data_IF_310462094889
#
_entry.id   IF_310462094889
#
_cell.length_a   1.000
_cell.length_b   1.000
_cell.length_c   1.000
_cell.angle_alpha   90.00
_cell.angle_beta   90.00
_cell.angle_gamma   90.00
#
_symmetry.space_group_name_H-M   'P 1'
#
loop_
_entity.id
_entity.type
_entity.pdbx_description
1 polymer ?
#
# COMPACT_ATOMS: atom_id res chain seq x y z
N UNK A 1 -47.39 -2.25 52.46
CA UNK A 1 -47.30 -1.45 51.35
C UNK A 1 -47.05 -0.12 51.65
N UNK A 2 -46.09 0.33 51.26
CA UNK A 2 -46.10 0.34 49.43
C UNK A 2 -44.99 1.13 48.74
N UNK A 3 -44.94 0.86 47.89
CA UNK A 3 -43.54 1.19 46.81
C UNK A 3 -43.53 2.73 46.66
N UNK A 4 -42.08 3.01 46.89
CA UNK A 4 -41.68 4.14 45.98
C UNK A 4 -40.14 3.60 45.03
N UNK A 5 -40.51 3.14 44.03
CA UNK A 5 -39.36 2.59 43.18
C UNK A 5 -39.54 4.04 41.86
N UNK A 6 -38.67 4.87 42.12
CA UNK A 6 -38.77 6.18 41.52
C UNK A 6 -37.99 6.86 41.49
N UNK A 7 -36.18 6.20 40.97
CA UNK A 7 -34.90 7.02 41.30
C UNK A 7 -34.13 5.90 40.21
N UNK A 8 -34.61 5.22 39.49
CA UNK A 8 -33.41 4.18 39.40
C UNK A 8 -33.52 3.00 37.90
N UNK A 9 -34.28 4.38 36.65
CA UNK A 9 -34.67 4.23 35.39
C UNK A 9 -33.57 5.09 34.51
N UNK A 10 -32.81 5.65 34.84
CA UNK A 10 -31.93 6.88 33.75
C UNK A 10 -30.60 6.88 33.90
N UNK A 11 -29.90 5.68 34.04
CA UNK A 11 -28.62 4.85 33.35
C UNK A 11 -28.50 4.05 32.74
N UNK A 12 -29.45 3.95 31.88
CA UNK A 12 -29.34 2.78 30.36
C UNK A 12 -29.42 3.64 29.46
N UNK A 13 -28.49 3.59 28.58
CA UNK A 13 -28.25 3.90 27.31
C UNK A 13 -28.04 5.67 26.71
N UNK A 14 -26.85 5.88 27.19
CA UNK A 14 -26.22 6.68 26.58
C UNK A 14 -24.85 5.77 25.66
N UNK A 15 -25.18 4.60 25.03
CA UNK A 15 -24.33 4.38 23.49
C UNK A 15 -24.27 5.59 22.69
N UNK A 16 -23.23 6.84 23.16
CA UNK A 16 -23.14 7.68 22.17
C UNK A 16 -22.32 6.62 20.87
N UNK A 17 -22.86 6.70 19.94
CA UNK A 17 -22.78 6.13 18.64
C UNK A 17 -21.57 7.12 18.05
N UNK A 18 -20.30 5.91 17.82
CA UNK A 18 -18.97 6.13 17.59
C UNK A 18 -18.53 6.45 16.02
N UNK A 19 -19.49 6.73 15.56
CA UNK A 19 -19.67 6.45 13.68
C UNK A 19 -20.91 7.37 13.40
N UNK A 20 -20.70 7.69 12.39
CA UNK A 20 -22.13 8.25 11.38
C UNK A 20 -21.77 7.88 9.57
N UNK A 21 -22.45 7.53 8.84
CA UNK A 21 -22.19 6.90 7.59
C UNK A 21 -23.65 7.55 6.82
N UNK A 22 -23.20 7.56 5.44
CA UNK A 22 -24.09 8.29 4.30
C UNK A 22 -24.73 6.95 3.18
N UNK A 23 -25.47 6.97 3.62
CA UNK A 23 -26.73 5.90 2.39
C UNK A 23 -26.70 6.91 1.20
N UNK A 24 -26.11 6.84 0.04
CA UNK A 24 -26.21 7.95 -1.16
C UNK A 24 -26.96 6.45 -2.71
N UNK A 25 -28.15 7.02 -2.76
CA UNK A 25 -28.67 6.11 -3.88
C UNK A 25 -28.67 6.91 -5.49
N UNK A 26 -28.05 6.46 -6.27
CA UNK A 26 -27.72 7.18 -7.62
C UNK A 26 -27.70 5.71 -8.78
N UNK A 27 -29.17 5.62 -9.65
CA UNK A 27 -29.52 5.21 -10.62
C UNK A 27 -29.66 3.88 -9.99
N UNK A 28 -30.81 3.49 -8.88
CA UNK A 28 -31.13 2.33 -8.04
C UNK A 28 -29.87 1.40 -7.73
N UNK A 29 -28.32 2.39 -7.50
CA UNK A 29 -27.13 1.58 -7.25
C UNK A 29 -26.74 2.44 -5.98
N UNK A 30 -26.25 1.42 -5.15
CA UNK A 30 -25.94 1.95 -3.63
C UNK A 30 -24.09 2.68 -3.77
N UNK A 31 -23.83 4.06 -3.40
CA UNK A 31 -22.21 4.39 -3.34
C UNK A 31 -21.72 3.24 -2.41
N UNK A 32 -20.45 3.02 -2.46
CA UNK A 32 -19.97 2.54 -1.57
C UNK A 32 -18.38 2.76 -1.83
N UNK A 33 -17.57 2.60 -0.80
CA UNK A 33 -16.13 2.67 -0.38
C UNK A 33 -15.19 1.33 -0.62
N UNK A 34 -14.54 0.87 -1.14
CA UNK A 34 -13.60 0.19 -0.89
C UNK A 34 -12.20 0.09 0.13
N UNK A 35 -12.08 -0.19 1.07
CA UNK A 35 -11.09 0.43 2.43
C UNK A 35 -9.62 -0.09 2.28
N UNK A 36 -8.56 0.52 2.30
CA UNK A 36 -7.22 0.08 1.86
C UNK A 36 -6.95 -1.18 3.01
N UNK A 37 -7.17 -0.43 4.24
CA UNK A 37 -6.67 -1.67 5.47
C UNK A 37 -7.09 -2.97 5.67
N UNK A 38 -9.13 -3.31 5.34
CA UNK A 38 -9.40 -4.03 5.46
C UNK A 38 -9.48 -4.98 3.93
N UNK A 39 -9.68 -4.52 2.98
CA UNK A 39 -9.87 -4.86 1.63
C UNK A 39 -11.72 -4.86 1.48
N UNK A 40 -12.68 -4.60 2.50
CA UNK A 40 -13.74 -4.56 2.11
C UNK A 40 -14.83 -3.54 2.08
N UNK A 41 -15.72 -3.54 1.65
CA UNK A 41 -16.56 -2.79 0.92
C UNK A 41 -17.67 -1.79 2.00
N UNK A 42 -17.34 -0.54 2.08
CA UNK A 42 -18.11 0.06 3.43
C UNK A 42 -19.20 1.04 2.55
N UNK A 43 -19.98 1.35 3.39
CA UNK A 43 -20.45 3.04 3.17
C UNK A 43 -19.82 3.89 3.93
N UNK A 44 -20.02 5.12 3.02
CA UNK A 44 -18.94 5.97 3.10
C UNK A 44 -19.32 6.72 4.27
N UNK A 45 -18.30 6.74 5.32
CA UNK A 45 -18.62 7.70 6.66
C UNK A 45 -17.47 6.90 7.91
N UNK A 46 -17.26 8.05 9.04
CA UNK A 46 -16.32 7.54 9.88
C UNK A 46 -16.67 7.58 11.09
N UNK A 47 -15.49 7.93 11.84
CA UNK A 47 -15.63 8.30 13.31
C UNK A 47 -16.03 9.93 13.35
N UNK A 48 -16.67 9.57 14.78
CA UNK A 48 -17.47 11.09 14.92
C UNK A 48 -16.60 12.17 16.08
N UNK A 49 -16.08 12.86 15.87
CA UNK A 49 -15.65 13.69 16.33
C UNK A 49 -15.87 14.55 17.46
N UNK A 50 -14.44 14.73 18.31
CA UNK A 50 -14.90 15.65 19.60
C UNK A 50 -15.16 17.06 19.04
N UNK A 51 -16.80 17.09 19.74
CA UNK A 51 -16.94 18.40 18.99
C UNK A 51 -18.17 18.47 17.76
N UNK A 52 -17.67 17.53 17.26
CA UNK A 52 -18.71 17.84 15.92
C UNK A 52 -20.54 16.61 16.10
N UNK A 53 -21.16 16.94 14.95
CA UNK A 53 -22.41 16.19 14.99
C UNK A 53 -22.21 14.74 14.62
N UNK A 54 -23.27 14.03 14.49
CA UNK A 54 -22.93 12.81 13.91
C UNK A 54 -22.94 13.34 12.24
N UNK A 55 -24.20 14.20 12.01
CA UNK A 55 -24.38 14.90 10.51
C UNK A 55 -23.05 15.22 9.94
N UNK A 56 -22.24 16.37 11.10
CA UNK A 56 -20.88 16.82 10.36
C UNK A 56 -20.29 15.54 9.91
N UNK A 57 -19.87 14.82 10.60
CA UNK A 57 -19.21 13.42 10.35
C UNK A 57 -19.55 12.68 9.47
N UNK A 58 -20.96 12.29 9.18
CA UNK A 58 -21.28 11.99 7.89
C UNK A 58 -21.15 12.65 6.93
N UNK A 59 -21.46 14.14 6.45
CA UNK A 59 -20.68 14.69 5.56
C UNK A 59 -19.23 14.86 5.23
N UNK A 60 -18.67 15.03 6.63
CA UNK A 60 -16.83 15.57 6.86
C UNK A 60 -16.02 13.74 5.68
N UNK A 61 -16.44 12.81 6.19
CA UNK A 61 -15.92 11.51 6.15
C UNK A 61 -16.67 11.37 4.18
N UNK A 62 -17.71 11.25 4.10
CA UNK A 62 -18.00 11.12 2.45
C UNK A 62 -17.28 11.32 1.88
N UNK A 63 -17.14 13.28 2.43
CA UNK A 63 -15.86 14.18 1.19
C UNK A 63 -14.68 13.53 1.52
N UNK A 64 -14.49 13.21 2.83
CA UNK A 64 -12.68 12.74 2.57
C UNK A 64 -12.58 11.15 1.46
N UNK A 65 -13.85 9.96 2.20
CA UNK A 65 -13.18 8.93 1.25
C UNK A 65 -13.70 9.21 -0.10
N UNK A 66 -14.81 9.68 -0.63
CA UNK A 66 -15.07 9.87 -2.54
C UNK A 66 -15.24 11.38 -2.80
N UNK A 67 -14.78 12.32 -2.55
CA UNK A 67 -14.79 13.87 -3.03
C UNK A 67 -16.12 14.07 -3.27
N UNK A 68 -17.28 13.28 -2.97
CA UNK A 68 -18.60 13.84 -2.90
C UNK A 68 -18.96 15.01 -2.05
N UNK A 69 -19.33 15.95 -2.35
CA UNK A 69 -20.07 16.95 -1.06
C UNK A 69 -21.75 16.56 -1.18
N UNK A 70 -22.04 16.24 -0.10
CA UNK A 70 -23.10 15.65 0.54
C UNK A 70 -24.21 16.43 1.46
N UNK A 71 -25.25 16.45 0.81
CA UNK A 71 -26.73 16.92 1.71
C UNK A 71 -27.36 16.11 2.46
N UNK A 72 -26.90 16.14 4.22
CA UNK A 72 -26.94 15.28 5.13
C UNK A 72 -28.53 15.28 5.12
N UNK A 73 -29.52 14.44 4.88
CA UNK A 73 -30.74 14.58 4.96
C UNK A 73 -31.51 13.96 6.69
N UNK A 74 -32.39 12.92 6.29
CA UNK A 74 -33.10 12.19 7.99
C UNK A 74 -31.92 11.36 8.36
N UNK A 75 -32.63 10.80 9.71
CA UNK A 75 -31.32 9.51 10.24
C UNK A 75 -32.30 8.41 9.82
N UNK A 76 -32.04 7.58 8.59
CA UNK A 76 -32.87 6.00 8.17
C UNK A 76 -32.72 4.90 8.77
N UNK A 77 -31.48 4.72 9.95
CA UNK A 77 -31.03 3.63 10.48
C UNK A 77 -29.75 3.95 11.06
N UNK A 78 -29.69 2.86 11.93
CA UNK A 78 -28.38 2.68 12.89
C UNK A 78 -27.94 1.16 13.23
N UNK A 79 -26.77 0.95 13.52
CA UNK A 79 -26.03 0.18 13.84
C UNK A 79 -25.86 0.03 15.04
N UNK A 80 -24.79 -1.11 16.23
CA UNK A 80 -24.48 -1.37 17.06
C UNK A 80 -23.48 0.22 17.55
N UNK A 81 -23.33 0.52 16.37
CA UNK A 81 -21.68 1.38 16.72
C UNK A 81 -21.86 3.14 15.96
N UNK A 82 -22.88 3.17 15.04
CA UNK A 82 -23.46 4.23 13.59
C UNK A 82 -24.80 4.09 13.27
N UNK A 83 -24.82 5.72 13.43
CA UNK A 83 -25.99 6.30 12.71
C UNK A 83 -25.93 6.14 11.07
N UNK A 84 -26.61 5.76 10.56
CA UNK A 84 -27.37 6.08 8.86
C UNK A 84 -28.17 7.05 8.95
N UNK A 85 -27.50 7.87 7.45
CA UNK A 85 -28.36 9.14 7.10
C UNK A 85 -28.41 8.64 5.76
N UNK A 86 -29.86 9.25 4.94
CA UNK A 86 -29.94 9.38 3.61
C UNK A 86 -29.12 10.56 3.14
N UNK A 87 -28.18 10.43 2.07
CA UNK A 87 -27.61 11.71 1.83
C UNK A 87 -27.59 11.73 0.51
N UNK A 88 -27.96 13.30 0.15
CA UNK A 88 -28.13 13.32 -1.30
C UNK A 88 -26.78 14.42 -1.92
N UNK A 89 -26.27 13.81 -2.85
CA UNK A 89 -24.90 14.24 -3.52
C UNK A 89 -25.41 15.40 -3.93
N UNK A 90 -24.88 16.81 -3.71
CA UNK A 90 -24.98 18.15 -4.21
C UNK A 90 -24.65 18.70 -5.67
N UNK A 91 -23.51 18.17 -6.27
CA UNK A 91 -23.02 18.29 -7.45
C UNK A 91 -23.82 16.83 -8.27
N UNK A 92 -23.85 16.61 -9.62
CA UNK A 92 -24.28 15.50 -10.05
C UNK A 92 -22.96 14.65 -10.12
N UNK A 93 -23.59 13.39 -10.05
CA UNK A 93 -22.61 11.93 -9.84
C UNK A 93 -22.47 11.90 -11.10
N UNK A 94 -20.82 11.47 -10.94
CA UNK A 94 -20.40 11.18 -12.40
C UNK A 94 -19.86 9.57 -11.74
N UNK A 95 -19.89 8.34 -12.88
CA UNK A 95 -19.45 6.94 -12.42
C UNK A 95 -18.86 6.58 -14.29
N UNK A 96 -17.67 5.67 -14.03
CA UNK A 96 -17.25 4.91 -15.25
C UNK A 96 -18.26 4.02 -15.70
N UNK A 97 -18.45 4.13 -16.74
CA UNK A 97 -19.43 3.07 -17.88
C UNK A 97 -18.91 1.54 -17.93
N UNK A 98 -17.88 1.83 -17.33
CA UNK A 98 -17.19 0.43 -16.98
C UNK A 98 -17.19 -0.33 -16.00
N UNK A 99 -17.48 -1.86 -15.79
CA UNK A 99 -17.74 -2.34 -14.11
C UNK A 99 -16.52 -3.23 -14.02
N UNK A 100 -16.10 -2.95 -12.50
CA UNK A 100 -15.07 -3.36 -11.66
C UNK A 100 -15.36 -5.06 -11.25
N UNK A 101 -14.34 -5.94 -10.86
CA UNK A 101 -14.65 -7.33 -10.34
C UNK A 101 -15.82 -7.47 -9.61
N UNK A 102 -16.61 -6.31 -8.78
CA UNK A 102 -17.62 -6.27 -8.00
C UNK A 102 -18.83 -6.03 -8.63
N UNK A 103 -18.59 -5.93 -9.94
CA UNK A 103 -19.88 -5.61 -10.55
C UNK A 103 -20.31 -3.77 -10.49
N UNK A 104 -19.31 -3.14 -9.69
CA UNK A 104 -19.19 -1.59 -9.56
C UNK A 104 -19.18 -1.10 -10.79
N UNK A 105 -19.75 0.23 -10.51
CA UNK A 105 -19.62 1.17 -11.57
C UNK A 105 -18.36 2.24 -10.98
N UNK A 106 -17.64 2.83 -10.86
CA UNK A 106 -16.39 3.31 -10.43
C UNK A 106 -16.58 4.74 -10.37
N UNK A 107 -15.92 5.36 -9.23
CA UNK A 107 -16.39 6.98 -9.29
C UNK A 107 -15.09 7.25 -9.48
N UNK A 108 -14.90 8.42 -10.07
CA UNK A 108 -13.55 9.50 -10.41
C UNK A 108 -13.13 9.88 -8.72
N UNK A 109 -12.43 9.48 -7.81
CA UNK A 109 -12.38 9.75 -6.48
C UNK A 109 -11.01 10.41 -6.37
N UNK A 110 -9.81 10.26 -7.09
CA UNK A 110 -7.84 10.65 -6.88
C UNK A 110 -7.89 11.91 -6.79
N UNK A 111 -9.00 13.17 -6.14
CA UNK A 111 -9.20 14.36 -5.55
C UNK A 111 -9.18 14.20 -3.91
N UNK A 112 -10.05 13.11 -3.93
CA UNK A 112 -10.45 12.37 -2.41
C UNK A 112 -9.45 12.74 -1.34
N UNK A 113 -9.56 13.60 -0.25
CA UNK A 113 -8.51 13.36 1.01
C UNK A 113 -7.97 12.07 0.89
N UNK A 114 -8.78 10.87 1.27
CA UNK A 114 -8.19 9.62 1.57
C UNK A 114 -8.09 8.27 0.72
N UNK A 115 -7.94 9.34 -0.77
CA UNK A 115 -7.60 8.14 -1.72
C UNK A 115 -6.57 7.69 -1.61
N UNK A 116 -6.42 6.46 -1.66
CA UNK A 116 -5.06 5.99 -1.38
C UNK A 116 -4.17 5.75 0.15
N UNK A 117 -5.23 5.67 1.12
CA UNK A 117 -4.87 6.66 2.41
C UNK A 117 -5.49 5.42 3.13
N UNK A 118 -6.99 5.44 3.16
CA UNK A 118 -7.94 4.69 3.67
C UNK A 118 -8.72 4.03 2.86
N UNK A 119 -9.00 4.80 1.24
CA UNK A 119 -9.91 4.53 0.42
C UNK A 119 -8.77 3.79 -0.96
N UNK A 120 -9.24 2.47 -1.17
CA UNK A 120 -8.94 1.73 -2.67
C UNK A 120 -9.67 2.78 -3.90
N UNK A 121 -10.88 2.59 -3.36
CA UNK A 121 -11.86 3.42 -4.60
C UNK A 121 -13.37 3.60 -4.17
N UNK A 122 -14.12 4.10 -4.96
CA UNK A 122 -15.34 4.36 -4.27
C UNK A 122 -15.99 3.84 -5.62
N UNK A 123 -17.38 3.04 -5.14
CA UNK A 123 -18.46 3.01 -6.75
C UNK A 123 -19.80 3.12 -6.33
N UNK A 124 -20.41 2.45 -7.59
CA UNK A 124 -22.01 2.39 -7.55
C UNK A 124 -21.95 0.45 -8.16
N UNK A 125 -22.74 0.60 -6.45
CA UNK A 125 -23.11 -1.27 -6.73
C UNK A 125 -24.38 -1.37 -6.70
N UNK A 126 -24.45 -2.44 -7.35
CA UNK A 126 -26.08 -3.32 -7.27
C UNK A 126 -26.36 -3.83 -5.47
N UNK A 127 -26.98 -3.49 -5.12
CA UNK A 127 -26.86 -4.12 -3.44
C UNK A 127 -27.29 -5.38 -3.56
N UNK A 128 -27.92 -6.13 -4.78
CA UNK A 128 -28.86 -7.43 -5.52
C UNK A 128 -27.33 -8.03 -5.74
N UNK A 129 -26.04 -7.36 -6.25
CA UNK A 129 -25.00 -8.45 -6.40
C UNK A 129 -23.96 -8.87 -5.91
N UNK A 130 -24.01 -8.05 -4.39
CA UNK A 130 -23.11 -7.96 -3.46
C UNK A 130 -23.10 -9.15 -2.66
N UNK A 131 -22.25 -9.80 -2.20
CA UNK A 131 -22.63 -11.19 -1.19
C UNK A 131 -21.97 -10.09 0.09
N UNK A 132 -22.59 -10.83 1.14
CA UNK A 132 -22.65 -9.82 2.70
C UNK A 132 -21.13 -10.19 3.22
N UNK A 133 -20.39 -11.12 2.37
CA UNK A 133 -19.43 -11.37 2.87
C UNK A 133 -18.27 -10.35 2.73
N UNK A 134 -18.47 -9.98 1.42
CA UNK A 134 -17.89 -8.32 0.83
C UNK A 134 -18.05 -7.16 1.79
N UNK A 135 -18.91 -7.30 1.96
CA UNK A 135 -19.39 -6.00 3.13
C UNK A 135 -18.14 -6.07 4.70
N UNK A 136 -18.27 -4.71 4.95
CA UNK A 136 -17.07 -4.87 6.14
C UNK A 136 -17.90 -5.95 7.46
N UNK A 137 -18.82 -5.56 7.71
CA UNK A 137 -20.13 -6.20 8.42
C UNK A 137 -21.23 -7.07 7.82
N UNK A 138 -20.87 -8.25 7.61
CA UNK A 138 -21.65 -8.90 6.77
C UNK A 138 -23.07 -9.18 7.11
N UNK A 139 -23.36 -8.86 8.75
CA UNK A 139 -24.93 -9.20 9.51
C UNK A 139 -25.46 -7.92 9.37
N UNK A 140 -25.33 -6.98 9.28
CA UNK A 140 -25.86 -5.40 9.23
C UNK A 140 -26.25 -5.63 7.29
N UNK A 141 -25.94 -6.07 6.41
CA UNK A 141 -25.66 -6.54 5.42
C UNK A 141 -27.46 -6.10 4.34
N UNK A 142 -28.60 -7.39 5.51
CA UNK A 142 -29.68 -7.11 5.12
C UNK A 142 -30.40 -6.04 5.85
N UNK A 143 -29.68 -5.50 6.75
CA UNK A 143 -30.87 -3.81 7.52
C UNK A 143 -30.42 -3.07 5.78
N UNK A 144 -28.51 -3.16 5.62
CA UNK A 144 -28.86 -1.88 4.63
C UNK A 144 -29.19 -2.13 3.38
N UNK A 145 -29.35 -3.18 2.83
CA UNK A 145 -30.38 -4.04 1.75
C UNK A 145 -31.58 -3.47 1.79
N UNK A 146 -32.08 -2.86 3.32
CA UNK A 146 -33.82 -2.73 2.91
C UNK A 146 -33.83 -1.19 3.54
N UNK A 147 -32.51 -0.58 3.82
CA UNK A 147 -32.59 1.11 4.20
C UNK A 147 -32.50 1.61 2.98
N UNK A 148 -31.70 0.86 1.68
CA UNK A 148 -31.79 1.05 0.53
C UNK A 148 -33.01 1.29 -0.36
N UNK A 149 -33.82 0.51 -0.44
CA UNK A 149 -35.20 1.04 -1.01
C UNK A 149 -36.01 1.88 -0.85
N UNK A 150 -35.88 2.53 0.88
CA UNK A 150 -36.52 3.61 1.59
C UNK A 150 -35.64 4.85 0.91
N UNK A 151 -34.72 4.77 0.40
CA UNK A 151 -33.78 5.94 0.08
C UNK A 151 -34.10 6.58 -1.17
N UNK A 152 -33.48 8.11 -1.16
CA UNK A 152 -34.10 8.98 -1.94
C UNK A 152 -33.17 8.60 -3.82
N UNK A 153 -33.60 8.57 -5.05
CA UNK A 153 -32.58 8.16 -5.70
C UNK A 153 -32.20 9.46 -6.41
N UNK A 154 -31.05 9.79 -7.06
CA UNK A 154 -30.29 10.47 -8.19
C UNK A 154 -29.88 9.74 -9.02
N UNK A 155 -30.02 11.22 -10.53
CA UNK A 155 -29.27 10.42 -12.13
C UNK A 155 -27.80 10.65 -11.22
N UNK A 156 -27.25 9.73 -12.48
CA UNK A 156 -25.68 9.34 -12.68
C UNK A 156 -25.33 10.25 -14.21
N UNK A 157 -24.45 10.58 -14.36
CA UNK A 157 -23.77 10.91 -15.40
C UNK A 157 -22.85 9.46 -16.19
N UNK A 158 -22.89 8.44 -16.62
CA UNK A 158 -21.99 7.66 -17.30
C UNK A 158 -21.26 8.27 -17.89
N UNK A 159 -19.47 7.88 -17.96
CA UNK A 159 -18.40 8.03 -18.73
C UNK A 159 -17.65 7.42 -18.77
N UNK A 160 -17.36 7.03 -20.24
CA UNK A 160 -16.24 5.87 -20.66
C UNK A 160 -14.76 6.15 -20.08
N UNK A 161 -14.14 7.44 -19.69
CA UNK A 161 -13.20 7.88 -19.18
C UNK A 161 -13.01 9.23 -19.52
N UNK A 162 -12.23 9.57 -18.33
CA UNK A 162 -11.82 10.94 -17.98
C UNK A 162 -10.24 11.21 -18.60
N UNK A 163 -10.11 10.71 -19.97
CA UNK A 163 -9.06 11.02 -20.41
C UNK A 163 -8.05 12.60 -20.49
N UNK A 164 -9.35 13.69 -20.14
CA UNK A 164 -8.35 15.48 -20.19
C UNK A 164 -8.24 15.52 -18.75
N UNK A 165 -8.72 14.92 -18.02
CA UNK A 165 -8.58 15.05 -16.82
C UNK A 165 -7.28 15.07 -16.18
N UNK A 166 -6.59 14.09 -17.11
CA UNK A 166 -5.22 13.57 -16.61
C UNK A 166 -3.91 14.72 -17.35
N UNK A 167 -2.74 15.21 -16.90
CA UNK A 167 -1.74 16.39 -17.40
C UNK A 167 -1.60 15.95 -18.68
N UNK A 168 -1.17 17.01 -19.32
CA UNK A 168 -1.63 16.93 -20.80
C UNK A 168 0.14 15.84 -21.59
N UNK A 169 1.67 15.60 -20.81
CA UNK A 169 2.22 14.92 -20.77
C UNK A 169 1.41 13.20 -20.72
N UNK A 170 0.77 12.98 -19.62
CA UNK A 170 0.30 12.12 -19.55
C UNK A 170 -0.86 11.20 -20.27
N UNK A 171 -1.72 12.39 -20.55
CA UNK A 171 -2.29 12.30 -21.59
C UNK A 171 -1.81 11.22 -22.98
N UNK A 172 -0.81 11.85 -23.44
CA UNK A 172 -0.47 11.04 -24.87
C UNK A 172 0.17 9.54 -23.91
N UNK A 173 0.70 9.61 -22.86
CA UNK A 173 1.35 8.09 -22.57
C UNK A 173 -0.09 7.08 -22.13
N UNK A 174 -1.54 7.49 -21.89
CA UNK A 174 -2.73 7.00 -21.80
C UNK A 174 -2.56 6.25 -23.40
N UNK A 175 -2.60 7.00 -24.30
CA UNK A 175 -3.03 6.42 -25.84
C UNK A 175 -1.64 5.81 -25.97
N UNK A 176 -0.53 5.83 -25.95
CA UNK A 176 0.48 4.77 -26.09
C UNK A 176 0.38 3.35 -25.47
N UNK A 177 -0.36 4.00 -23.94
CA UNK A 177 -0.96 2.51 -22.69
C UNK A 177 -1.92 1.58 -23.63
N UNK A 178 -2.91 2.22 -24.13
CA UNK A 178 -4.17 1.64 -24.52
C UNK A 178 -3.88 0.92 -26.07
N UNK A 179 -3.18 1.85 -27.05
CA UNK A 179 -2.11 0.90 -28.22
C UNK A 179 -1.50 -0.48 -27.93
N UNK A 180 -0.88 -0.34 -26.59
CA UNK A 180 -0.16 -1.29 -26.65
C UNK A 180 -0.83 -2.92 -25.83
N UNK A 181 -1.72 -2.18 -25.15
CA UNK A 181 -2.47 -3.51 -24.37
C UNK A 181 -3.33 -4.21 -25.78
N UNK A 182 -4.15 -3.18 -26.83
CA UNK A 182 -4.65 -3.95 -27.74
C UNK A 182 -3.64 -4.07 -28.73
N UNK A 183 -2.39 -4.15 -29.23
CA UNK A 183 -1.76 -5.22 -29.60
C UNK A 183 -0.94 -6.00 -28.79
N UNK A 184 -0.74 -5.99 -27.60
CA UNK A 184 -0.64 -7.53 -26.91
C UNK A 184 -1.91 -8.71 -26.83
N UNK A 185 -3.07 -7.69 -26.66
CA UNK A 185 -4.38 -8.41 -26.68
C UNK A 185 -4.82 -9.07 -28.63
N UNK A 186 -3.91 -8.72 -29.49
CA UNK A 186 -4.21 -9.08 -30.60
C UNK A 186 -2.47 -10.54 -30.71
N UNK A 187 -1.66 -10.30 -30.31
CA UNK A 187 -0.77 -11.39 -30.17
C UNK A 187 -1.25 -12.53 -29.31
N UNK A 188 -1.85 -12.39 -28.45
CA UNK A 188 -2.58 -13.13 -27.29
C UNK A 188 -3.53 -14.12 -27.90
N UNK A 189 -4.12 -14.22 -29.21
CA UNK A 189 -4.84 -15.27 -29.81
C UNK A 189 -3.72 -16.20 -30.47
N UNK A 190 -2.70 -15.41 -30.96
CA UNK A 190 -1.58 -17.00 -31.36
C UNK A 190 -0.78 -17.28 -29.95
N UNK A 191 -0.26 -16.30 -28.91
CA UNK A 191 0.41 -16.23 -27.84
C UNK A 191 -0.52 -16.29 -26.49
N UNK A 192 -1.75 -17.42 -25.74
CA UNK A 192 -2.01 -17.39 -25.12
C UNK A 192 -1.39 -16.96 -23.81
N UNK A 193 -0.11 -17.46 -23.39
CA UNK A 193 0.52 -17.32 -22.48
C UNK A 193 1.42 -15.55 -22.10
N UNK A 194 1.47 -15.20 -23.20
CA UNK A 194 2.02 -13.68 -23.63
C UNK A 194 1.74 -12.70 -22.44
N UNK A 195 0.28 -12.71 -21.96
CA UNK A 195 -0.24 -11.80 -21.54
C UNK A 195 0.10 -11.80 -19.48
N UNK A 196 0.35 -13.14 -19.66
CA UNK A 196 0.71 -13.46 -18.23
C UNK A 196 1.79 -13.54 -17.87
N UNK A 197 2.77 -13.46 -19.07
CA UNK A 197 4.24 -13.95 -18.90
C UNK A 197 4.65 -12.09 -18.57
N UNK A 198 4.38 -11.53 -19.56
CA UNK A 198 4.02 -9.92 -19.49
C UNK A 198 4.01 -9.34 -17.22
N UNK A 199 2.81 -9.94 -16.91
CA UNK A 199 2.27 -9.63 -15.79
C UNK A 199 3.11 -10.43 -14.65
N UNK A 200 3.92 -11.77 -14.98
CA UNK A 200 4.47 -11.95 -14.04
C UNK A 200 5.61 -11.08 -13.50
N UNK A 201 6.15 -10.01 -14.14
CA UNK A 201 6.95 -9.37 -14.06
C UNK A 201 6.84 -8.49 -12.29
N UNK A 202 5.25 -8.14 -12.58
CA UNK A 202 4.66 -7.33 -11.09
C UNK A 202 5.00 -8.27 -9.92
N UNK A 203 5.99 -9.38 -10.17
CA UNK A 203 6.41 -10.16 -8.98
C UNK A 203 7.18 -9.44 -7.74
N UNK A 204 8.23 -8.92 -9.24
CA UNK A 204 8.97 -7.45 -8.40
C UNK A 204 8.45 -6.47 -8.07
N UNK A 205 7.94 -5.99 -7.68
CA UNK A 205 6.74 -4.96 -7.31
C UNK A 205 6.86 -5.45 -6.22
N UNK A 206 6.33 -6.61 -5.55
CA UNK A 206 6.03 -7.09 -3.95
C UNK A 206 7.20 -6.86 -3.26
N UNK A 207 6.91 -6.43 -1.81
CA UNK A 207 7.73 -5.85 -0.80
C UNK A 207 8.17 -7.44 -0.39
N UNK A 208 7.50 -8.48 -0.69
CA UNK A 208 8.22 -9.69 -0.08
C UNK A 208 9.57 -10.08 -0.69
N UNK A 209 9.90 -9.29 -1.86
CA UNK A 209 11.07 -9.61 -2.70
C UNK A 209 12.41 -9.22 -2.09
N UNK A 210 11.94 -8.44 -1.23
CA UNK A 210 13.28 -8.09 -0.02
C UNK A 210 13.61 -9.01 0.76
N UNK A 211 12.81 -10.12 1.13
CA UNK A 211 12.96 -11.14 2.35
C UNK A 211 13.78 -12.12 1.40
N UNK A 212 13.98 -12.22 0.46
CA UNK A 212 14.59 -13.06 -0.80
C UNK A 212 16.22 -12.31 -1.08
N UNK A 213 16.19 -11.13 -1.41
CA UNK A 213 17.20 -10.41 -1.81
C UNK A 213 18.37 -10.04 -0.43
N UNK A 214 17.80 -9.40 0.81
CA UNK A 214 18.39 -9.12 1.28
C UNK A 214 19.07 -10.31 2.52
N UNK A 215 18.62 -11.55 2.25
CA UNK A 215 19.50 -12.82 2.63
C UNK A 215 20.37 -13.03 1.63
N UNK A 216 20.56 -13.26 0.45
CA UNK A 216 21.44 -13.31 -0.44
C UNK A 216 22.45 -12.20 -0.63
N UNK A 217 22.04 -10.78 -0.25
CA UNK A 217 23.19 -9.82 -0.18
C UNK A 217 23.87 -9.70 1.13
N UNK A 218 23.21 -10.05 2.40
CA UNK A 218 24.27 -10.37 3.46
C UNK A 218 25.39 -11.54 2.74
N UNK A 219 24.54 -12.54 2.70
CA UNK A 219 25.23 -13.73 2.33
C UNK A 219 26.89 -13.08 1.42
N UNK A 220 26.60 -12.46 -0.05
CA UNK A 220 27.21 -12.21 -0.94
C UNK A 220 28.81 -11.15 -0.49
N UNK A 221 27.40 -10.07 -0.03
CA UNK A 221 28.61 -9.08 0.38
C UNK A 221 28.54 -8.38 1.27
N UNK A 222 28.03 -9.16 2.63
CA UNK A 222 28.51 -9.19 4.05
C UNK A 222 27.55 -7.93 4.71
N UNK A 223 27.92 -7.91 6.01
CA UNK A 223 27.22 -7.35 6.71
C UNK A 223 26.86 -5.59 6.35
N UNK A 224 28.25 -5.19 6.11
CA UNK A 224 28.22 -3.47 5.90
C UNK A 224 27.71 -3.11 4.66
N UNK A 225 27.61 -4.10 4.04
CA UNK A 225 27.34 -3.50 2.34
C UNK A 225 25.75 -3.83 2.38
N UNK A 226 25.09 -4.64 3.04
CA UNK A 226 23.51 -5.28 3.80
C UNK A 226 22.97 -3.89 4.31
N UNK A 227 23.75 -3.32 5.32
CA UNK A 227 23.25 -1.80 5.99
C UNK A 227 23.65 -0.63 4.94
N UNK A 228 24.35 -0.50 4.09
CA UNK A 228 24.37 0.44 3.00
C UNK A 228 23.02 0.18 2.11
N UNK A 229 22.78 -1.00 1.73
CA UNK A 229 21.69 -0.82 0.92
C UNK A 229 20.46 -0.73 1.31
N UNK A 230 19.92 -0.98 2.51
CA UNK A 230 19.27 -1.01 3.42
C UNK A 230 18.99 0.67 3.99
N UNK A 231 19.80 1.36 3.97
CA UNK A 231 20.00 2.67 4.54
C UNK A 231 19.51 3.52 3.18
N UNK A 232 19.73 2.84 1.79
CA UNK A 232 19.54 3.63 0.65
C UNK A 232 18.36 3.38 0.36
N UNK A 233 17.76 2.07 0.68
CA UNK A 233 16.44 1.81 0.07
C UNK A 233 15.50 2.62 1.03
N UNK A 234 15.39 2.88 2.15
CA UNK A 234 14.86 3.43 3.15
C UNK A 234 14.95 4.83 2.91
N UNK A 235 16.11 5.39 2.56
CA UNK A 235 15.94 7.08 1.96
C UNK A 235 15.32 7.15 0.82
N UNK A 236 15.22 6.48 -0.29
CA UNK A 236 14.50 5.95 -1.34
C UNK A 236 12.89 5.88 -1.45
N UNK A 237 12.96 5.29 -0.53
CA UNK A 237 11.23 5.07 -0.37
C UNK A 237 10.36 6.26 0.89
N UNK A 238 10.89 6.51 1.46
CA UNK A 238 10.68 7.64 1.83
C UNK A 238 10.19 9.31 1.56
N UNK A 239 11.63 9.08 0.32
CA UNK A 239 11.28 10.72 -0.71
C UNK A 239 10.31 10.18 -1.52
N UNK A 240 10.47 8.93 -2.30
CA UNK A 240 9.08 8.52 -3.10
C UNK A 240 7.92 8.82 -2.20
N UNK A 241 7.77 8.28 -1.03
CA UNK A 241 6.54 8.37 -0.86
C UNK A 241 6.50 10.30 -0.30
N UNK A 242 7.18 11.00 -0.23
CA UNK A 242 7.08 12.66 0.12
C UNK A 242 6.45 12.81 -1.40
N UNK A 243 7.25 12.31 -2.29
CA UNK A 243 6.74 12.52 -3.84
C UNK A 243 5.92 12.54 -4.26
N UNK A 244 4.75 11.05 -3.88
CA UNK A 244 3.38 10.54 -3.94
C UNK A 244 2.20 11.24 -3.29
N UNK A 245 2.52 12.15 -2.48
CA UNK A 245 2.02 13.21 -1.47
C UNK A 245 1.92 14.76 -2.46
N UNK A 246 3.22 14.92 -2.12
CA UNK A 246 3.36 16.54 -3.27
C UNK A 246 2.79 16.24 -4.32
N UNK A 247 2.91 15.22 -5.24
CA UNK A 247 2.27 15.48 -6.91
C UNK A 247 0.99 14.95 -6.40
N UNK A 248 1.00 13.97 -6.20
CA UNK A 248 -0.64 13.45 -6.03
C UNK A 248 -1.15 13.01 -7.69
N UNK A 249 -0.25 12.56 -8.48
CA UNK A 249 -0.71 12.31 -9.71
C UNK A 249 -1.24 10.88 -9.70
N UNK A 250 -2.39 10.55 -10.06
CA UNK A 250 -2.69 9.20 -9.94
C UNK A 250 -2.20 7.90 -11.59
N UNK A 251 -2.67 6.59 -10.67
CA UNK A 251 -2.07 5.54 -11.78
C UNK A 251 -2.91 5.74 -12.73
N UNK A 252 -2.47 5.42 -14.29
CA UNK A 252 -3.43 5.25 -15.57
C UNK A 252 -5.12 4.62 -15.64
N UNK A 253 -4.79 3.91 -14.46
CA UNK A 253 -6.55 3.14 -14.78
C UNK A 253 -7.25 3.73 -13.77
N UNK A 254 -6.93 4.70 -13.07
CA UNK A 254 -7.70 5.90 -12.46
C UNK A 254 -9.00 6.66 -13.23
N UNK A 255 -7.95 6.84 -14.90
CA UNK A 255 -8.42 8.13 -15.64
C UNK A 255 -9.28 7.07 -16.51
N UNK A 256 -8.76 6.21 -16.98
CA UNK A 256 -9.81 4.53 -17.44
C UNK A 256 -9.45 3.41 -16.77
N UNK A 257 -10.39 2.87 -16.28
CA UNK A 257 -10.54 1.88 -15.52
C UNK A 257 -10.35 0.72 -16.01
N UNK A 258 -10.68 0.66 -17.80
CA UNK A 258 -10.55 -0.72 -18.15
C UNK A 258 -8.69 -1.37 -18.91
N UNK A 259 -7.97 -0.24 -18.31
CA UNK A 259 -7.03 -0.50 -18.69
C UNK A 259 -6.33 -1.15 -17.60
N UNK A 260 -6.76 -1.50 -16.24
CA UNK A 260 -6.35 -2.17 -14.60
C UNK A 260 -6.34 -3.29 -15.52
N UNK A 261 -5.67 -3.91 -15.52
CA UNK A 261 -4.78 -5.52 -15.63
C UNK A 261 -4.15 -6.17 -14.32
N UNK A 262 -3.67 -5.37 -13.60
CA UNK A 262 -2.89 -5.72 -12.35
C UNK A 262 -3.77 -4.74 -11.22
N UNK A 263 -4.73 -5.22 -10.42
CA UNK A 263 -5.42 -4.62 -9.29
C UNK A 263 -4.13 -3.66 -8.73
N UNK A 264 -4.27 -2.14 -8.20
CA UNK A 264 -3.39 -1.41 -7.69
C UNK A 264 -4.11 -0.03 -7.49
N UNK A 265 -3.56 0.83 -6.17
CA UNK A 265 -3.99 2.06 -5.60
C UNK A 265 -3.74 2.94 -5.53
N UNK A 266 -3.84 4.64 -4.92
CA UNK A 266 -3.00 5.25 -4.78
C UNK A 266 -2.31 6.30 -5.79
N UNK A 267 -1.13 6.75 -5.65
CA UNK A 267 -0.53 7.95 -6.36
C UNK A 267 0.66 6.75 -7.32
N UNK A 268 1.23 7.63 -8.36
CA UNK A 268 2.23 6.28 -8.78
C UNK A 268 3.45 6.96 -9.23
N UNK A 269 3.25 8.45 -9.29
CA UNK A 269 4.18 9.17 -9.36
C UNK A 269 4.81 9.55 -7.80
N UNK A 270 6.36 9.34 -8.07
CA UNK A 270 7.43 8.61 -8.14
C UNK A 270 7.02 7.35 -8.16
N UNK A 271 7.72 6.30 -9.46
CA UNK A 271 7.43 4.97 -9.22
C UNK A 271 8.30 4.83 -7.56
N UNK A 272 7.82 4.25 -7.01
CA UNK A 272 8.50 3.45 -5.75
C UNK A 272 9.24 1.98 -6.00
N UNK A 273 8.57 1.25 -6.65
CA UNK A 273 9.48 -0.15 -6.59
C UNK A 273 10.41 0.12 -7.87
N UNK A 274 10.08 1.34 -8.82
CA UNK A 274 11.33 1.25 -9.81
C UNK A 274 12.56 2.19 -9.39
N UNK A 275 12.00 3.04 -8.48
CA UNK A 275 12.96 3.87 -7.62
C UNK A 275 14.05 2.72 -6.90
N UNK A 276 13.69 1.86 -6.03
CA UNK A 276 13.99 0.63 -5.05
C UNK A 276 14.70 -0.04 -5.81
N UNK A 277 14.79 -0.81 -6.95
CA UNK A 277 15.31 -1.68 -7.94
C UNK A 277 16.57 -0.81 -8.68
N UNK A 278 16.44 0.66 -8.74
CA UNK A 278 17.18 1.80 -9.97
C UNK A 278 18.18 1.59 -8.69
N UNK A 279 17.97 2.22 -7.37
CA UNK A 279 18.96 2.14 -6.40
C UNK A 279 20.14 1.18 -5.93
N UNK A 280 19.35 0.01 -5.86
CA UNK A 280 19.65 -1.44 -5.51
C UNK A 280 20.90 -1.64 -7.09
N UNK A 281 20.52 -1.66 -8.04
CA UNK A 281 21.19 -2.07 -9.63
C UNK A 281 22.51 -0.49 -9.31
N UNK A 282 22.20 0.28 -9.15
CA UNK A 282 23.22 0.75 -9.30
C UNK A 282 23.84 0.78 -8.20
N UNK A 283 23.96 0.66 -6.69
CA UNK A 283 24.91 0.19 -5.64
C UNK A 283 25.57 -1.58 -6.12
N UNK A 284 24.63 -2.02 -6.64
CA UNK A 284 25.69 -3.05 -7.34
C UNK A 284 26.33 -3.21 -8.11
N UNK A 285 25.93 -2.13 -9.36
CA UNK A 285 27.04 -2.12 -10.24
C UNK A 285 28.08 -1.62 -9.69
N UNK A 286 28.55 -0.74 -8.80
CA UNK A 286 29.37 0.07 -8.44
C UNK A 286 30.67 -1.05 -7.63
N UNK A 287 29.78 -1.77 -6.60
CA UNK A 287 30.64 -3.26 -5.97
C UNK A 287 31.54 -4.39 -6.98
N UNK A 288 30.65 -4.18 -8.29
CA UNK A 288 31.02 -5.33 -9.56
C UNK A 288 32.50 -4.51 -10.09
N UNK A 289 33.46 -5.22 -10.13
CA UNK A 289 34.15 -5.35 -11.15
C UNK A 289 34.81 -6.21 -12.04
N UNK A 290 34.41 -7.36 -11.55
CA UNK A 290 35.09 -8.85 -11.79
C UNK A 290 34.00 -9.52 -12.88
N UNK A 291 34.52 -10.47 -14.21
CA UNK A 291 34.05 -10.91 -15.10
C UNK A 291 33.02 -11.90 -14.55
N UNK A 292 32.44 -12.49 -13.86
CA UNK A 292 31.61 -13.24 -12.94
C UNK A 292 30.04 -12.55 -12.41
N UNK A 293 30.37 -11.25 -12.26
CA UNK A 293 29.86 -10.28 -11.33
C UNK A 293 28.86 -9.68 -12.76
N UNK A 294 29.77 -9.82 -13.92
CA UNK A 294 28.66 -8.98 -15.02
C UNK A 294 27.45 -10.17 -15.46
N UNK A 295 27.30 -10.93 -15.15
CA UNK A 295 26.26 -11.97 -15.51
C UNK A 295 24.90 -11.33 -14.31
N UNK A 296 25.15 -11.15 -13.40
CA UNK A 296 24.17 -10.43 -12.30
C UNK A 296 24.10 -9.40 -13.08
N UNK A 297 24.35 -8.11 -13.16
CA UNK A 297 24.17 -7.27 -13.90
C UNK A 297 23.34 -7.07 -15.35
N UNK A 298 23.50 -8.42 -16.27
CA UNK A 298 22.36 -8.71 -16.91
C UNK A 298 21.40 -8.97 -16.30
N UNK A 299 21.39 -9.75 -15.79
CA UNK A 299 20.03 -10.70 -15.22
C UNK A 299 19.02 -9.20 -14.84
N UNK A 300 20.19 -8.26 -14.07
CA UNK A 300 19.32 -7.15 -13.05
C UNK A 300 18.80 -6.54 -14.28
N UNK A 301 19.23 -6.40 -15.23
CA UNK A 301 19.08 -5.04 -16.21
C UNK A 301 17.50 -6.31 -16.99
N UNK A 302 17.54 -6.80 -17.07
CA UNK A 302 16.69 -8.01 -17.44
C UNK A 302 15.25 -7.72 -16.81
N UNK A 303 15.47 -8.53 -15.39
CA UNK A 303 14.74 -8.04 -14.33
C UNK A 303 14.28 -6.80 -14.68
N UNK A 304 14.65 -5.26 -13.78
CA UNK A 304 14.76 -4.25 -14.73
C UNK A 304 13.48 -4.10 -15.35
N UNK A 305 14.00 -3.83 -16.81
CA UNK A 305 13.16 -4.36 -17.87
C UNK A 305 12.08 -4.67 -17.52
N UNK A 306 11.75 -6.31 -17.41
CA UNK A 306 10.64 -7.11 -17.03
C UNK A 306 9.79 -5.97 -16.37
N UNK A 307 9.85 -5.69 -14.81
CA UNK A 307 9.14 -4.81 -14.09
C UNK A 307 8.73 -3.87 -14.64
N UNK A 308 9.58 -2.71 -15.36
CA UNK A 308 9.04 -1.74 -15.96
C UNK A 308 8.13 -1.84 -17.06
N UNK A 309 8.33 -2.48 -17.88
CA UNK A 309 7.25 -2.78 -19.02
C UNK A 309 6.17 -4.00 -18.14
N UNK A 310 6.21 -4.80 -17.30
CA UNK A 310 5.03 -5.25 -16.85
C UNK A 310 4.25 -4.07 -15.72
N UNK A 311 5.10 -3.13 -15.28
CA UNK A 311 4.46 -1.80 -14.60
C UNK A 311 3.69 -0.71 -15.30
N UNK A 312 4.01 -0.21 -16.27
CA UNK A 312 3.28 0.25 -17.68
C UNK A 312 2.06 -0.49 -18.41
N UNK A 313 2.53 -2.07 -18.81
CA UNK A 313 1.42 -2.50 -19.29
C UNK A 313 0.09 -3.09 -18.79
N UNK A 314 0.59 -3.21 -17.11
CA UNK A 314 -0.52 -3.52 -16.09
C UNK A 314 -1.70 -2.59 -16.03
N UNK A 315 -0.99 -1.17 -16.65
CA UNK A 315 -2.31 0.14 -16.00
C UNK A 315 -1.62 0.60 -15.00
N UNK A 316 -0.64 0.35 -13.75
CA UNK A 316 -0.26 0.22 -12.54
C UNK A 316 0.70 1.55 -12.63
N UNK A 317 1.16 2.03 -13.40
CA UNK A 317 1.98 2.84 -13.63
C UNK A 317 2.62 4.17 -15.00
N UNK A 318 2.28 4.91 -15.68
CA UNK A 318 2.99 5.76 -16.74
C UNK A 318 4.60 5.69 -16.85
N UNK A 319 4.66 5.94 -18.07
CA UNK A 319 6.45 5.50 -18.10
C UNK A 319 7.28 7.02 -17.61
N UNK A 320 6.46 7.97 -17.43
CA UNK A 320 6.82 9.23 -16.76
C UNK A 320 7.51 9.11 -15.83
N UNK A 321 6.64 8.19 -14.62
CA UNK A 321 6.63 7.74 -12.88
C UNK A 321 7.69 6.93 -13.51
N UNK A 322 7.62 5.64 -14.06
CA UNK A 322 9.06 4.89 -13.97
C UNK A 322 10.43 5.84 -14.14
N UNK A 323 10.69 6.62 -15.52
CA UNK A 323 11.16 7.38 -15.33
C UNK A 323 11.71 8.13 -14.40
N UNK A 324 11.21 8.91 -13.23
CA UNK A 324 11.13 9.43 -12.37
C UNK A 324 11.42 8.79 -11.09
N UNK A 325 10.95 7.79 -11.12
CA UNK A 325 11.59 6.69 -10.02
C UNK A 325 12.71 6.12 -9.85
N UNK A 326 13.20 5.58 -11.59
CA UNK A 326 14.63 5.40 -11.80
C UNK A 326 15.74 6.71 -10.98
N UNK A 327 15.56 7.75 -11.73
CA UNK A 327 16.29 8.43 -11.73
C UNK A 327 16.15 8.96 -10.08
N UNK A 328 14.69 8.80 -9.19
CA UNK A 328 15.00 9.04 -7.74
C UNK A 328 16.08 8.22 -7.07
N UNK A 329 15.89 7.14 -7.20
CA UNK A 329 16.71 5.84 -6.80
C UNK A 329 17.94 5.90 -7.63
N UNK A 330 18.68 5.97 -8.45
CA UNK A 330 20.14 6.75 -8.98
C UNK A 330 20.40 7.50 -8.61
N UNK A 331 19.63 8.69 -8.46
CA UNK A 331 20.55 9.73 -7.51
C UNK A 331 20.85 9.37 -6.01
N UNK A 332 19.52 8.60 -5.28
CA UNK A 332 20.38 8.30 -4.12
C UNK A 332 21.35 7.65 -4.04
N UNK A 333 21.80 6.46 -4.61
CA UNK A 333 22.50 5.70 -5.18
C UNK A 333 23.71 6.25 -5.38
N UNK A 334 23.88 7.32 -5.92
CA UNK A 334 25.12 8.19 -6.51
C UNK A 334 25.78 8.66 -5.52
N UNK A 335 24.82 9.44 -4.71
CA UNK A 335 25.13 9.84 -3.42
C UNK A 335 26.17 9.21 -2.26
N UNK A 336 25.58 8.25 -2.27
CA UNK A 336 25.73 7.03 -1.26
C UNK A 336 27.58 6.58 -1.70
N UNK A 337 27.48 6.44 -3.10
CA UNK A 337 28.83 6.25 -3.85
C UNK A 337 29.89 7.28 -3.59
N UNK A 338 29.61 8.54 -4.25
CA UNK A 338 29.86 9.41 -3.84
C UNK A 338 30.31 9.87 -2.50
N UNK A 339 29.73 9.90 -1.16
CA UNK A 339 30.57 10.16 -0.19
C UNK A 339 31.40 8.52 0.42
N UNK A 340 31.17 7.24 -0.27
CA UNK A 340 32.11 6.01 -0.06
C UNK A 340 33.10 6.19 -0.71
N UNK A 341 33.49 7.21 -1.52
CA UNK A 341 34.84 7.96 -2.16
C UNK A 341 35.58 9.03 -1.86
N UNK A 342 35.02 10.03 -0.95
CA UNK A 342 35.57 10.46 -0.53
C UNK A 342 36.18 10.37 0.81
N UNK A 343 37.68 10.98 0.48
CA UNK A 343 38.90 10.67 1.79
C UNK A 343 38.64 11.21 2.79
N UNK A 344 38.45 10.30 4.05
CA UNK A 344 38.46 10.53 5.40
C UNK A 344 37.22 10.25 6.00
N UNK A 345 36.19 9.69 5.16
CA UNK A 345 35.21 9.19 5.78
C UNK A 345 34.55 7.90 5.45
N UNK A 346 34.64 6.90 6.14
CA UNK A 346 34.38 5.81 6.13
C UNK A 346 32.55 5.19 6.37
N UNK A 347 32.46 5.05 5.24
CA UNK A 347 31.16 5.06 4.81
C UNK A 347 30.19 3.56 5.88
N UNK A 348 30.84 2.37 5.49
CA UNK A 348 30.60 1.35 5.99
C UNK A 348 30.66 1.54 8.06
N UNK A 349 31.42 2.38 8.50
CA UNK A 349 30.88 2.85 9.38
C UNK A 349 30.19 3.49 9.85
N UNK A 350 30.00 4.12 9.37
CA UNK A 350 28.92 5.48 9.10
C UNK A 350 27.54 4.92 9.25
N UNK A 351 27.10 3.91 8.33
CA UNK A 351 26.04 3.39 7.84
C UNK A 351 25.33 2.28 9.83
N UNK A 352 26.82 1.88 9.43
CA UNK A 352 26.54 0.84 10.69
C UNK A 352 26.58 1.57 12.17
N UNK A 353 26.09 2.87 12.16
CA UNK A 353 26.30 4.12 13.00
C UNK A 353 25.14 3.94 13.99
N UNK A 354 24.90 4.23 14.95
CA UNK A 354 23.37 4.20 16.01
C UNK A 354 22.90 6.01 15.72
N UNK A 355 23.73 6.59 15.09
CA UNK A 355 23.38 7.77 14.67
C UNK A 355 22.65 8.47 13.84
N UNK A 356 22.86 7.84 12.70
CA UNK A 356 22.37 7.78 11.32
C UNK A 356 21.34 7.26 11.50
N UNK A 357 20.70 6.07 11.84
CA UNK A 357 19.47 5.49 11.72
C UNK A 357 18.27 5.97 12.86
N UNK A 358 18.87 6.57 14.14
CA UNK A 358 17.68 7.43 14.53
C UNK A 358 17.51 8.42 13.93
N UNK A 359 18.49 9.28 13.61
CA UNK A 359 18.50 10.23 13.02
C UNK A 359 17.33 10.55 11.35
N UNK A 360 17.53 9.14 10.61
CA UNK A 360 16.88 8.55 9.91
C UNK A 360 15.40 8.31 10.50
N UNK A 361 15.29 8.12 11.96
CA UNK A 361 14.06 7.67 12.59
C UNK A 361 13.59 9.07 13.00
N UNK A 362 14.22 10.38 13.14
CA UNK A 362 13.66 11.12 13.55
C UNK A 362 13.23 12.23 11.97
N UNK A 363 13.48 11.69 11.23
CA UNK A 363 12.92 12.55 9.76
C UNK A 363 12.01 11.61 10.07
N UNK A 364 11.63 10.42 9.62
CA UNK A 364 10.36 9.22 9.33
C UNK A 364 9.45 10.19 10.18
N UNK A 365 9.63 10.23 11.83
CA UNK A 365 8.60 10.84 12.59
C UNK A 365 8.18 12.18 12.00
N UNK A 366 8.60 13.12 11.70
CA UNK A 366 8.67 14.46 11.19
C UNK A 366 7.83 14.36 10.06
N UNK A 367 7.70 13.36 8.95
CA UNK A 367 7.00 12.84 8.09
C UNK A 367 5.59 12.92 8.31
N UNK A 368 5.61 11.65 9.30
CA UNK A 368 4.49 11.32 9.93
C UNK A 368 3.37 12.52 10.69
N UNK A 369 4.38 13.22 10.95
CA UNK A 369 3.56 14.20 11.63
C UNK A 369 2.86 15.24 10.33
N UNK A 370 3.96 15.78 9.33
CA UNK A 370 3.18 16.53 8.27
C UNK A 370 2.17 15.41 7.11
N UNK A 371 2.56 13.76 7.25
CA UNK A 371 1.10 13.07 6.57
C UNK A 371 0.77 12.28 7.56
N UNK A 372 -0.36 12.33 8.28
CA UNK A 372 -0.73 10.89 9.24
C UNK A 372 -1.04 9.63 8.39
N UNK A 373 -0.24 8.92 7.47
CA UNK A 373 -0.89 7.87 6.75
C UNK A 373 -0.33 6.50 7.32
N UNK A 374 -0.70 5.73 7.10
CA UNK A 374 -0.54 4.31 7.82
C UNK A 374 0.63 3.96 7.23
N UNK A 375 1.00 4.37 5.81
CA UNK A 375 2.65 3.90 5.64
C UNK A 375 3.68 4.04 6.84
N UNK A 376 3.94 5.63 6.50
CA UNK A 376 4.35 5.78 7.65
C UNK A 376 4.72 5.62 8.77
N UNK A 377 3.52 5.54 9.41
CA UNK A 377 3.29 4.69 10.68
C UNK A 377 4.28 2.97 10.56
N UNK A 378 4.13 2.59 9.61
CA UNK A 378 5.01 1.27 9.25
C UNK A 378 6.49 1.49 9.14
N UNK A 379 6.64 2.74 8.14
CA UNK A 379 8.25 2.98 8.14
C UNK A 379 8.95 3.19 9.33
N UNK A 380 7.93 4.03 10.77
CA UNK A 380 8.51 4.46 12.05
C UNK A 380 8.51 2.97 12.70
N UNK A 381 7.92 1.94 12.51
CA UNK A 381 8.15 0.49 13.20
C UNK A 381 9.44 -0.12 12.73
N UNK A 382 9.44 -0.02 11.51
CA UNK A 382 10.58 -0.88 11.21
C UNK A 382 11.90 0.39 11.04
N UNK A 383 11.97 1.38 11.22
CA UNK A 383 12.76 2.40 11.36
C UNK A 383 13.59 2.24 12.97
N UNK A 384 12.69 2.32 14.00
CA UNK A 384 13.04 2.23 15.33
C UNK A 384 13.31 0.55 15.75
N UNK A 385 12.93 -0.20 14.92
CA UNK A 385 13.16 -1.80 15.09
C UNK A 385 14.48 -1.81 14.57
N UNK A 386 15.03 -1.57 13.58
CA UNK A 386 16.62 -1.12 12.56
C UNK A 386 17.15 -0.36 14.01
N UNK A 387 16.92 0.77 14.10
CA UNK A 387 17.77 1.96 15.35
C UNK A 387 18.23 1.07 16.98
N UNK A 388 17.14 0.16 17.50
CA UNK A 388 17.12 -0.74 18.16
C UNK A 388 18.24 -1.61 18.05
N UNK A 389 18.08 -2.46 17.03
CA UNK A 389 19.00 -3.44 16.81
C UNK A 389 20.12 -3.00 16.53
N UNK A 390 20.62 -1.91 15.62
CA UNK A 390 21.83 -1.46 15.81
C UNK A 390 22.72 -0.62 17.09
N UNK A 391 21.79 -0.73 17.63
CA UNK A 391 22.02 0.46 19.32
C UNK A 391 22.63 -0.83 20.31
N UNK A 392 21.61 -1.54 20.15
CA UNK A 392 21.43 -2.92 21.59
C UNK A 392 22.61 -4.24 21.07
N UNK A 393 23.16 -3.75 19.70
CA UNK A 393 23.31 -5.54 19.23
C UNK A 393 24.76 -5.32 18.58
N UNK A 394 25.95 -5.99 19.42
CA UNK A 394 26.95 -6.28 18.87
C UNK A 394 27.47 -6.47 18.00
N UNK A 395 28.51 -5.98 16.71
CA UNK A 395 28.96 -6.33 15.67
C UNK A 395 29.50 -8.18 15.70
N UNK A 396 28.87 -8.51 14.96
CA UNK A 396 29.52 -10.15 14.83
C UNK A 396 29.51 -10.87 12.94
N UNK A 397 30.79 -11.07 12.93
CA UNK A 397 31.54 -11.36 11.27
C UNK A 397 30.89 -12.68 12.09
N UNK A 398 29.45 -13.20 10.53
CA UNK A 398 29.41 -14.89 10.53
C UNK A 398 29.52 -15.04 8.94
N UNK A 399 29.80 -16.16 8.22
CA UNK A 399 29.78 -16.33 7.16
C UNK A 399 28.60 -17.29 7.15
N UNK A 400 27.17 -17.16 6.62
CA UNK A 400 26.40 -18.04 6.31
C UNK A 400 26.70 -18.69 5.17
N UNK A 401 26.78 -20.31 5.42
CA UNK A 401 26.85 -21.14 4.16
C UNK A 401 25.15 -21.11 3.07
N UNK A 402 25.59 -20.81 1.78
CA UNK A 402 24.23 -21.04 0.63
C UNK A 402 22.90 -21.85 1.25
N UNK A 403 22.96 -23.15 2.45
CA UNK A 403 22.24 -24.22 2.80
C UNK A 403 21.41 -23.16 3.40
N UNK A 404 22.28 -22.48 4.64
CA UNK A 404 21.41 -21.64 5.68
C UNK A 404 20.76 -20.40 4.89
N UNK A 405 21.94 -20.16 4.17
CA UNK A 405 20.45 -18.25 3.34
C UNK A 405 18.98 -18.86 2.63
N UNK A 406 19.08 -20.20 2.01
CA UNK A 406 18.26 -20.91 1.72
C UNK A 406 16.85 -20.79 2.47
N UNK A 407 17.51 -21.77 3.70
CA UNK A 407 16.96 -22.02 5.15
C UNK A 407 16.15 -20.58 5.16
N UNK A 408 16.74 -19.69 5.51
CA UNK A 408 16.61 -18.48 6.73
C UNK A 408 15.77 -17.74 4.90
N UNK A 409 15.53 -17.79 3.91
CA UNK A 409 14.40 -17.54 3.05
C UNK A 409 13.25 -17.92 2.97
N UNK A 410 13.25 -19.63 3.50
CA UNK A 410 11.89 -20.21 3.55
C UNK A 410 11.47 -19.77 4.68
N UNK A 411 11.76 -19.62 5.81
CA UNK A 411 11.74 -19.34 7.14
C UNK A 411 11.01 -17.90 7.11
N UNK A 412 11.32 -16.98 6.56
CA UNK A 412 10.63 -15.69 6.48
C UNK A 412 9.78 -15.57 5.97
N UNK A 413 9.91 -16.34 4.49
CA UNK A 413 8.28 -16.30 3.81
C UNK A 413 7.70 -17.07 4.26
N UNK A 414 7.68 -18.31 5.05
CA UNK A 414 6.54 -19.27 6.09
C UNK A 414 6.11 -17.75 7.39
N UNK A 415 7.41 -17.03 7.87
CA UNK A 415 6.92 -16.17 8.64
C UNK A 415 6.14 -14.83 7.88
N UNK A 416 5.72 -14.59 7.13
CA UNK A 416 5.41 -13.44 6.68
C UNK A 416 4.01 -14.45 5.84
N UNK A 417 3.58 -15.14 5.26
CA UNK A 417 2.53 -16.42 5.39
C UNK A 417 1.75 -16.41 6.64
N UNK A 418 2.45 -16.54 7.59
CA UNK A 418 1.98 -16.69 9.02
C UNK A 418 1.27 -15.77 9.01
N UNK A 419 1.97 -14.08 9.00
CA UNK A 419 1.59 -13.32 9.78
C UNK A 419 0.16 -13.01 9.33
N UNK A 420 0.21 -13.05 7.71
CA UNK A 420 -0.95 -12.85 6.96
C UNK A 420 -1.80 -13.41 7.31
N UNK A 421 -1.99 -14.68 7.50
CA UNK A 421 -2.85 -15.67 8.43
C UNK A 421 -3.67 -15.39 9.56
N UNK A 422 -2.23 -14.58 10.58
CA UNK A 422 -2.86 -14.45 11.63
C UNK A 422 -3.95 -12.63 11.88
N UNK A 423 -3.48 -12.08 10.85
CA UNK A 423 -3.93 -10.94 11.05
C UNK A 423 -5.56 -10.91 10.03
N UNK A 424 -5.91 -11.95 9.08
CA UNK A 424 -6.77 -11.88 8.40
C UNK A 424 -8.71 -12.07 8.96
N UNK A 425 -8.50 -12.79 10.14
CA UNK A 425 -9.81 -12.69 11.06
C UNK A 425 -10.04 -11.21 11.81
N UNK A 426 -9.35 -10.45 11.65
CA UNK A 426 -9.62 -9.09 11.61
C UNK A 426 -9.93 -7.70 10.97
N UNK A 427 -10.01 -8.41 9.67
CA UNK A 427 -10.66 -7.36 9.14
C UNK A 427 -11.78 -6.71 8.70
N UNK A 428 -12.81 -6.95 9.84
CA UNK A 428 -13.37 -5.77 10.86
C UNK A 428 -13.08 -5.01 11.20
N UNK A 429 -12.11 -4.31 11.59
CA UNK A 429 -11.34 -3.41 12.64
C UNK A 429 -10.15 -3.20 11.62
N UNK A 430 -9.77 -1.56 11.30
CA UNK A 430 -8.99 -1.01 10.68
C UNK A 430 -8.11 -0.86 11.55
N UNK A 431 -8.13 -0.69 12.46
CA UNK A 431 -7.54 -0.59 14.09
C UNK A 431 -6.42 -1.73 13.92
N UNK A 432 -6.98 -3.37 14.42
CA UNK A 432 -6.20 -4.29 14.52
C UNK A 432 -5.49 -4.71 12.96
N UNK A 433 -6.29 -4.72 12.25
CA UNK A 433 -5.40 -4.42 10.74
C UNK A 433 -4.32 -3.94 10.61
N UNK A 434 -4.17 -2.70 10.91
CA UNK A 434 -3.28 -1.33 11.05
C UNK A 434 -2.19 -1.95 12.35
N UNK A 435 -2.34 -2.45 12.90
CA UNK A 435 -1.23 -3.04 14.16
C UNK A 435 -0.80 -4.00 13.64
N UNK A 436 -1.44 -4.96 13.12
CA UNK A 436 -0.73 -6.30 12.30
C UNK A 436 -0.09 -5.70 11.04
N UNK A 437 -0.20 -5.04 10.39
CA UNK A 437 0.70 -4.58 9.23
C UNK A 437 1.80 -3.58 9.77
N UNK A 438 1.77 -3.34 10.58
CA UNK A 438 2.56 -2.33 11.38
C UNK A 438 3.63 -3.13 11.82
N UNK A 439 3.55 -4.27 12.39
CA UNK A 439 4.34 -4.87 12.66
C UNK A 439 4.74 -5.82 12.19
N UNK A 440 3.98 -6.50 10.90
CA UNK A 440 4.99 -7.24 9.86
C UNK A 440 6.24 -7.39 9.67
N UNK A 441 6.94 -6.02 9.44
CA UNK A 441 8.35 -6.30 8.59
C UNK A 441 9.06 -6.16 10.11
N UNK A 442 8.85 -5.14 10.96
CA UNK A 442 9.39 -5.29 12.72
C UNK A 442 9.77 -6.81 13.47
N UNK A 443 8.53 -7.64 12.90
CA UNK A 443 9.09 -9.11 13.20
C UNK A 443 9.99 -9.48 12.87
N UNK A 444 9.89 -9.66 11.14
CA UNK A 444 10.56 -10.08 10.11
C UNK A 444 11.98 -9.61 10.26
N UNK A 445 12.06 -8.53 10.42
CA UNK A 445 13.98 -8.29 10.60
C UNK A 445 14.06 -8.44 11.80
N UNK A 446 13.61 -8.78 12.92
CA UNK A 446 13.90 -9.50 14.29
C UNK A 446 14.31 -10.84 14.10
N UNK A 447 13.29 -11.66 12.94
CA UNK A 447 13.47 -12.92 12.42
C UNK A 447 14.72 -13.01 11.85
N UNK A 448 15.43 -11.89 10.89
CA UNK A 448 16.23 -12.33 9.82
C UNK A 448 17.51 -12.30 10.88
N UNK A 449 17.55 -11.44 11.82
CA UNK A 449 18.82 -10.74 12.81
C UNK A 449 18.66 -12.32 13.53
N UNK A 450 17.76 -12.99 13.77
CA UNK A 450 17.97 -14.25 14.86
C UNK A 450 18.34 -14.79 13.70
N UNK A 451 18.03 -15.48 12.80
CA UNK A 451 18.59 -16.54 11.78
C UNK A 451 20.02 -16.10 11.72
N UNK A 452 20.20 -15.03 11.44
CA UNK A 452 21.50 -14.66 10.77
C UNK A 452 23.02 -14.73 11.84
N UNK A 453 21.88 -14.80 12.96
CA UNK A 453 23.08 -14.88 14.10
C UNK A 453 22.95 -16.01 14.87
N UNK A 454 22.09 -17.11 14.85
CA UNK A 454 22.29 -18.74 15.13
C UNK A 454 22.88 -19.36 14.10
N UNK A 455 22.90 -18.76 12.81
CA UNK A 455 23.89 -19.58 11.90
C UNK A 455 25.75 -19.57 12.51
N UNK A 456 25.74 -19.52 13.50
CA UNK A 456 26.66 -18.84 14.38
C UNK A 456 27.58 -20.13 14.70
N UNK A 457 26.37 -21.18 14.44
CA UNK A 457 26.52 -22.27 15.31
C UNK A 457 26.39 -23.79 14.42
N UNK A 458 27.61 -23.75 13.20
CA UNK A 458 27.97 -25.16 12.92
C UNK A 458 28.49 -26.18 14.41
N UNK A 459 27.98 -27.12 14.48
CA UNK A 459 28.37 -28.12 15.42
C UNK A 459 30.51 -27.94 15.10
N UNK A 460 31.25 -27.72 16.40
CA UNK A 460 32.62 -27.95 16.00
C UNK A 460 32.14 -29.40 15.95
N UNK A 461 32.95 -30.37 14.90
CA UNK A 461 33.43 -31.22 14.83
C UNK A 461 34.56 -31.56 15.55
N UNK A 462 34.13 -31.78 16.35
CA UNK A 462 35.22 -32.22 17.27
C UNK A 462 36.42 -33.36 16.77
N UNK A 463 37.24 -33.06 15.86
CA UNK A 463 38.21 -33.68 15.44
C UNK A 463 38.80 -34.66 16.63
N UNK A 464 38.46 -35.75 17.11
CA UNK A 464 38.70 -35.92 18.51
C UNK A 464 39.52 -37.56 17.68
N UNK A 465 40.35 -37.83 17.46
CA UNK A 465 41.32 -38.98 17.10
C UNK A 465 41.37 -39.79 15.84
#
# INVERSE_FOLDING_TARGET
>A
MGLSFSALSSQEEEAAYRGALCLIRGDNKLVMTQEVLTGKLSLPGGTIEAGETPQMAAQRETWQETGMVVSVGRLIGQTPTALIYECVSESQMIAYSYQNGFGGYELPIWFAPDYGVETVSAMLVNPRLIKAEQYRYPEQWPLLADLFKVSQNQTVDYVAELHKAAPQFQQVELEWLGQLQHGVAQLKKSMPWLQNLILSGMVFNLPVVALVLFPLLYWQLGKPYCYKILFAMSVTSLLCLVGQQGFALPRPHVYQPALELYPSYGFAFPNLPIALWSCLGVLLWHVQQELTQRWVMRAWVGLFAWLSFASFYSGSAFLSDLATGALVGALVAWHIIRLDLKPGVNVENLLCSKSVWWGLTVACVILAIIWPQPIFTQWIALLVTISGLVTLLTPSSSSLSLRGVLLMIALLLLADQGISLLIEPFNHSSFYMLVGETLRYPVLILLFVLLARRGLKAPIVSSTY
#
